data_IF_549827420272
#
_entry.id   IF_549827420272
#
_cell.length_a   1.000
_cell.length_b   1.000
_cell.length_c   1.000
_cell.angle_alpha   90.00
_cell.angle_beta   90.00
_cell.angle_gamma   90.00
#
_symmetry.space_group_name_H-M   'P 1'
#
loop_
_entity.id
_entity.type
_entity.pdbx_description
1 polymer ?
#
# COMPACT_ATOMS: atom_id res chain seq x y z
N UNK A 1 -4.37 -2.51 13.35
CA UNK A 1 -5.91 -1.72 12.38
C UNK A 1 -4.42 -0.77 11.44
N UNK A 2 -4.66 -0.85 10.25
CA UNK A 2 -3.78 0.28 9.49
C UNK A 2 -4.60 1.77 9.65
N UNK A 3 -3.85 2.31 10.28
CA UNK A 3 -4.50 3.89 9.65
C UNK A 3 -4.67 4.74 8.90
N UNK A 4 -5.43 5.39 8.12
CA UNK A 4 -4.75 5.96 6.91
C UNK A 4 -5.32 7.27 7.48
N UNK A 5 -4.01 8.42 7.44
CA UNK A 5 -4.13 9.56 7.32
C UNK A 5 -5.09 10.69 6.25
N UNK A 6 -6.26 10.30 6.26
CA UNK A 6 -7.30 11.13 5.55
C UNK A 6 -7.45 13.12 5.81
N UNK A 7 -7.52 13.58 4.66
CA UNK A 7 -7.47 15.18 4.75
C UNK A 7 -9.31 15.50 4.22
N UNK A 8 -9.69 16.15 4.71
CA UNK A 8 -10.82 16.95 4.03
C UNK A 8 -10.57 18.22 3.49
N UNK A 9 -11.36 17.90 2.28
CA UNK A 9 -10.81 18.63 1.38
C UNK A 9 -11.01 20.29 1.92
N UNK A 10 -12.74 20.04 1.97
CA UNK A 10 -13.55 21.42 2.87
C UNK A 10 -12.43 22.23 3.85
N UNK A 11 -12.03 21.56 4.67
CA UNK A 11 -11.13 21.77 5.52
C UNK A 11 -9.82 22.58 5.14
N UNK A 12 -8.92 22.16 4.09
CA UNK A 12 -8.03 22.40 3.15
C UNK A 12 -8.26 24.01 2.61
N UNK A 13 -9.35 23.54 2.24
CA UNK A 13 -9.81 24.93 1.18
C UNK A 13 -10.06 26.00 2.15
N UNK A 14 -10.54 26.77 3.24
CA UNK A 14 -11.05 27.17 4.33
C UNK A 14 -9.43 27.35 4.56
N UNK A 15 -8.54 27.05 4.69
CA UNK A 15 -6.98 26.92 5.48
C UNK A 15 -6.40 28.31 3.95
N UNK A 16 -6.49 27.88 2.88
CA UNK A 16 -6.16 28.16 1.55
C UNK A 16 -6.75 29.76 1.62
N UNK A 17 -8.11 29.90 2.00
CA UNK A 17 -8.96 31.15 2.12
C UNK A 17 -8.40 32.18 3.27
N UNK A 18 -7.89 31.73 4.37
CA UNK A 18 -7.36 32.52 5.84
C UNK A 18 -5.80 32.91 5.31
N UNK A 19 -5.27 32.56 4.09
CA UNK A 19 -3.82 32.55 3.98
C UNK A 19 -3.25 31.91 5.11
N UNK A 20 -3.66 30.66 5.49
CA UNK A 20 -2.64 29.74 6.74
C UNK A 20 -1.52 28.92 6.14
N UNK A 21 -0.67 28.72 6.44
CA UNK A 21 0.36 27.45 6.16
C UNK A 21 -0.45 26.03 5.78
N UNK A 22 -0.51 25.76 4.75
CA UNK A 22 -0.88 24.40 4.16
C UNK A 22 -0.51 23.19 5.33
N UNK A 23 -0.33 23.18 6.52
CA UNK A 23 0.39 22.34 7.19
C UNK A 23 -1.16 21.84 7.98
N UNK A 24 -1.70 20.64 7.41
CA UNK A 24 -2.45 19.91 8.20
C UNK A 24 -2.02 19.07 9.38
N UNK A 25 -1.77 19.74 10.87
CA UNK A 25 -0.91 19.51 11.71
C UNK A 25 -1.38 18.13 12.61
N UNK A 26 -2.35 17.05 11.98
CA UNK A 26 -2.55 15.40 12.06
C UNK A 26 -3.71 15.76 13.08
N UNK A 27 -4.08 16.62 14.20
CA UNK A 27 -4.07 16.68 15.36
C UNK A 27 -5.27 16.19 15.60
N UNK A 28 -6.19 16.00 14.46
CA UNK A 28 -7.70 15.64 15.29
C UNK A 28 -8.48 15.81 13.88
N UNK A 29 -8.81 14.92 13.45
CA UNK A 29 -9.69 14.10 12.26
C UNK A 29 -10.00 12.79 13.22
N UNK A 30 -11.04 12.52 14.07
CA UNK A 30 -11.56 11.26 14.11
C UNK A 30 -11.81 10.78 12.66
N UNK A 31 -10.28 9.75 12.31
CA UNK A 31 -10.55 8.81 10.92
C UNK A 31 -11.93 7.63 11.67
N UNK A 32 -13.10 8.10 11.10
CA UNK A 32 -13.92 7.11 11.42
C UNK A 32 -13.21 5.59 11.39
N UNK A 33 -13.17 4.50 12.06
CA UNK A 33 -12.28 3.62 12.00
C UNK A 33 -12.65 2.92 10.40
N UNK A 34 -12.21 3.42 9.38
CA UNK A 34 -12.82 2.65 8.27
C UNK A 34 -11.54 1.81 8.15
N UNK A 35 -11.77 0.40 7.87
CA UNK A 35 -11.20 -0.77 6.98
C UNK A 35 -11.06 -0.20 5.63
N UNK A 36 -9.16 -0.97 5.82
CA UNK A 36 -8.15 -0.97 4.27
C UNK A 36 -9.95 -1.64 3.20
N UNK A 37 -10.80 -0.88 2.60
CA UNK A 37 -11.01 -1.54 1.72
C UNK A 37 -10.33 -1.54 -0.11
N UNK A 38 -11.47 -2.41 -1.01
CA UNK A 38 -11.07 -2.73 -2.00
C UNK A 38 -11.41 -1.34 -3.22
N UNK A 39 -12.06 0.06 -2.75
CA UNK A 39 -12.49 0.74 -4.24
C UNK A 39 -11.11 1.81 -3.97
N UNK A 40 -10.98 2.30 -2.67
CA UNK A 40 -9.96 3.02 -2.09
C UNK A 40 -10.93 4.62 -1.75
N UNK A 41 -12.06 4.43 -1.39
CA UNK A 41 -12.76 5.75 -1.20
C UNK A 41 -13.30 5.48 0.41
N UNK A 42 -13.33 6.69 0.88
CA UNK A 42 -13.02 6.45 2.39
C UNK A 42 -14.36 7.99 2.66
N UNK A 43 -15.57 7.65 3.15
CA UNK A 43 -16.47 8.68 3.33
C UNK A 43 -16.52 8.78 5.20
N UNK A 44 -16.29 10.25 5.67
CA UNK A 44 -16.01 10.29 7.07
C UNK A 44 -16.93 12.47 7.52
N UNK A 45 -16.59 12.24 8.50
CA UNK A 45 -17.23 13.78 8.97
C UNK A 45 -16.33 14.53 9.90
N UNK A 46 -15.15 15.32 9.70
CA UNK A 46 -14.66 15.83 10.21
C UNK A 46 -14.62 16.08 11.68
N UNK A 47 -13.79 16.47 12.35
CA UNK A 47 -13.81 17.53 13.87
C UNK A 47 -15.36 18.82 13.04
N UNK A 48 -14.67 19.45 12.15
CA UNK A 48 -15.06 20.60 11.85
C UNK A 48 -17.45 20.53 11.45
N UNK A 49 -17.33 19.31 11.11
CA UNK A 49 -18.58 18.78 10.77
C UNK A 49 -18.87 18.74 9.28
N UNK A 50 -17.68 18.96 8.26
CA UNK A 50 -17.60 18.81 7.15
C UNK A 50 -17.81 16.73 6.42
N UNK A 51 -18.50 16.75 5.89
CA UNK A 51 -18.69 15.45 5.41
C UNK A 51 -18.04 15.62 3.97
N UNK A 52 -17.05 14.48 4.51
CA UNK A 52 -15.70 14.25 3.64
C UNK A 52 -15.74 13.04 3.11
N UNK A 53 -15.27 13.44 1.46
CA UNK A 53 -14.59 12.27 0.92
C UNK A 53 -13.35 12.06 0.20
N UNK A 54 -12.28 11.03 0.78
CA UNK A 54 -11.51 10.66 0.32
C UNK A 54 -11.04 9.70 -0.33
N UNK A 55 -10.26 9.60 -1.67
CA UNK A 55 -9.74 9.05 -2.47
C UNK A 55 -7.80 8.70 -2.31
N UNK A 56 -7.39 7.33 -1.88
CA UNK A 56 -6.21 7.53 -1.68
C UNK A 56 -5.80 6.99 -3.02
N UNK A 57 -4.36 7.89 -3.62
CA UNK A 57 -3.61 7.75 -4.77
C UNK A 57 -2.36 6.44 -4.49
N UNK A 58 -2.75 5.46 -4.19
CA UNK A 58 -2.03 4.06 -4.19
C UNK A 58 -2.46 3.07 -5.37
N UNK A 59 -1.34 2.05 -4.59
CA UNK A 59 -1.47 0.92 -5.64
C UNK A 59 -1.83 -0.30 -4.90
N UNK A 60 -2.37 -1.28 -5.04
CA UNK A 60 -3.00 -2.91 -4.40
C UNK A 60 -1.42 -3.12 -3.28
N UNK A 61 -0.62 -3.23 -4.14
CA UNK A 61 0.19 -3.92 -3.99
C UNK A 61 1.00 -2.82 -2.90
N UNK A 62 1.14 -1.61 -2.86
CA UNK A 62 1.57 -0.98 -1.59
C UNK A 62 0.85 -0.82 -0.26
N UNK A 63 -0.01 -0.64 -0.85
CA UNK A 63 -1.68 -0.86 0.40
C UNK A 63 -1.42 -2.52 1.08
N UNK A 64 -1.42 -3.21 0.15
CA UNK A 64 -0.78 -4.97 0.74
C UNK A 64 0.26 -5.02 1.83
N UNK A 65 0.99 -4.53 1.49
CA UNK A 65 2.66 -4.40 1.93
C UNK A 65 2.50 -3.86 3.42
N UNK A 66 1.72 -2.25 3.55
CA UNK A 66 1.64 -2.14 4.80
C UNK A 66 0.62 -2.25 5.58
N UNK A 67 -0.18 -3.04 5.33
CA UNK A 67 -1.05 -4.26 5.96
C UNK A 67 -0.31 -5.01 6.42
N UNK A 68 0.17 -5.88 6.05
CA UNK A 68 1.49 -6.55 6.16
C UNK A 68 2.37 -6.15 7.37
N UNK A 69 3.09 -4.92 7.35
CA UNK A 69 3.94 -4.28 8.84
C UNK A 69 2.11 -4.55 9.76
N UNK A 70 1.24 -3.60 9.59
CA UNK A 70 0.52 -3.42 10.21
C UNK A 70 -0.05 -4.73 11.39
N UNK A 71 0.12 -5.47 10.52
CA UNK A 71 -0.46 -7.48 11.04
C UNK A 71 1.08 -7.86 12.14
N UNK A 72 2.16 -7.45 11.95
CA UNK A 72 3.19 -7.29 12.37
C UNK A 72 3.28 -7.10 14.02
N UNK A 73 2.89 -5.84 13.60
CA UNK A 73 2.57 -4.81 14.87
C UNK A 73 1.96 -4.70 15.94
N UNK A 74 0.82 -5.39 15.45
CA UNK A 74 -0.80 -5.58 15.62
C UNK A 74 -0.28 -7.39 16.89
N UNK A 75 0.28 -8.00 15.99
CA UNK A 75 0.83 -9.75 16.74
C UNK A 75 -0.09 -10.80 15.67
N UNK A 76 -0.55 -9.99 14.71
CA UNK A 76 -0.95 -11.20 13.65
C UNK A 76 0.41 -11.74 12.85
N UNK A 77 0.89 -12.50 13.01
CA UNK A 77 1.99 -13.01 12.30
C UNK A 77 2.27 -13.66 10.74
N UNK A 78 0.65 -14.07 11.23
CA UNK A 78 0.23 -15.41 9.96
C UNK A 78 -0.43 -14.76 9.23
N UNK A 79 -1.48 -13.67 9.51
CA UNK A 79 -1.89 -12.68 8.46
C UNK A 79 -0.64 -11.42 7.70
N UNK A 80 0.28 -11.47 8.80
CA UNK A 80 1.04 -10.14 8.19
C UNK A 80 2.20 -10.99 6.73
N UNK A 81 2.42 -12.59 7.15
CA UNK A 81 3.31 -13.06 6.05
C UNK A 81 2.17 -13.27 4.69
N UNK A 82 1.04 -13.65 5.37
CA UNK A 82 -0.41 -13.46 3.52
C UNK A 82 0.04 -12.05 2.94
N UNK A 83 -0.24 -11.18 3.98
CA UNK A 83 -0.54 -10.03 3.24
C UNK A 83 0.80 -9.47 2.40
N UNK A 84 1.90 -9.61 2.80
CA UNK A 84 3.90 -9.34 2.12
C UNK A 84 3.95 -10.60 0.92
N UNK A 85 3.11 -11.98 1.50
CA UNK A 85 3.08 -12.83 0.03
C UNK A 85 2.18 -12.12 -1.06
N UNK A 86 0.89 -11.71 -1.26
CA UNK A 86 -0.20 -11.18 -1.62
C UNK A 86 0.86 -9.65 -2.23
N UNK A 87 1.45 -8.84 -1.56
CA UNK A 87 2.02 -7.81 -2.02
C UNK A 87 2.82 -7.85 -2.69
N UNK A 88 3.83 -8.84 -2.81
CA UNK A 88 4.89 -9.14 -3.67
C UNK A 88 4.42 -9.91 -5.21
N UNK A 89 3.18 -10.84 -5.16
CA UNK A 89 2.83 -11.08 -6.18
C UNK A 89 2.40 -10.32 -6.99
N UNK A 90 1.02 -9.02 -6.22
CA UNK A 90 0.82 -7.84 -6.52
C UNK A 90 1.77 -7.19 -7.13
N UNK A 91 3.10 -6.95 -6.68
CA UNK A 91 4.13 -6.51 -7.32
C UNK A 91 4.53 -7.14 -8.95
N UNK A 92 4.78 -8.23 -8.72
CA UNK A 92 4.91 -8.56 -9.99
C UNK A 92 4.26 -8.44 -11.30
N UNK A 93 2.64 -8.50 -10.90
CA UNK A 93 1.58 -8.25 -11.89
C UNK A 93 2.32 -6.49 -12.25
N UNK A 94 2.41 -5.70 -11.75
CA UNK A 94 2.84 -4.27 -11.80
C UNK A 94 3.83 -4.57 -12.88
N UNK A 95 4.80 -5.24 -12.37
CA UNK A 95 5.87 -4.95 -13.15
C UNK A 95 5.82 -5.60 -14.80
N UNK A 96 5.42 -6.96 -14.86
CA UNK A 96 4.74 -7.07 -15.83
C UNK A 96 4.16 -6.46 -17.21
N UNK A 97 3.06 -5.63 -16.24
CA UNK A 97 2.20 -4.66 -16.82
C UNK A 97 2.80 -3.36 -17.09
N UNK A 98 3.54 -3.05 -16.63
CA UNK A 98 4.50 -1.67 -17.00
C UNK A 98 5.87 -2.41 -18.05
N UNK A 99 6.05 -3.50 -17.98
CA UNK A 99 6.89 -3.79 -18.94
C UNK A 99 6.56 -4.25 -20.52
N UNK A 100 5.31 -4.47 -20.27
CA UNK A 100 4.23 -4.77 -21.54
C UNK A 100 3.87 -3.23 -21.99
N UNK A 101 3.98 -1.95 -21.10
CA UNK A 101 3.25 -0.67 -21.63
C UNK A 101 4.21 0.14 -21.90
N UNK A 102 5.87 -0.42 -22.20
CA UNK A 102 7.04 0.23 -22.30
C UNK A 102 7.57 -0.63 -24.30
N UNK A 103 6.69 -1.04 -24.43
CA UNK A 103 6.11 -1.83 -25.75
C UNK A 103 5.38 -0.84 -26.74
N UNK A 104 4.31 0.68 -25.64
CA UNK A 104 3.54 0.69 -26.13
C UNK A 104 1.92 -0.10 -26.69
N UNK A 105 1.99 -1.09 -25.77
CA UNK A 105 0.53 -1.68 -26.12
C UNK A 105 -0.51 -0.80 -25.23
N UNK A 106 -1.65 -0.39 -25.56
CA UNK A 106 -2.93 -0.43 -24.80
C UNK A 106 -2.84 -0.86 -23.59
N UNK A 107 -3.48 -0.40 -22.32
CA UNK A 107 -3.90 -1.19 -21.27
C UNK A 107 -5.36 -2.05 -21.23
N UNK A 108 -5.75 -1.50 -22.87
CA UNK A 108 -6.89 -2.99 -22.67
C UNK A 108 -6.17 -4.54 -23.16
N UNK A 109 -5.41 -4.30 -24.26
CA UNK A 109 -4.93 -5.41 -25.12
C UNK A 109 -4.36 -6.02 -23.59
N UNK A 110 -2.99 -5.43 -22.74
CA UNK A 110 -2.63 -5.92 -21.72
C UNK A 110 -3.65 -6.42 -20.95
N UNK A 111 -4.68 -6.11 -20.17
CA UNK A 111 -5.64 -7.02 -19.47
C UNK A 111 -6.11 -7.62 -20.07
N UNK A 112 -6.65 -7.66 -21.51
CA UNK A 112 -7.09 -9.16 -22.06
C UNK A 112 -6.11 -10.05 -22.23
N UNK A 113 -5.08 -9.70 -22.10
CA UNK A 113 -3.93 -10.73 -22.19
C UNK A 113 -3.74 -11.52 -20.39
N UNK A 114 -3.26 -10.37 -20.05
CA UNK A 114 -3.18 -10.53 -18.64
C UNK A 114 -4.48 -11.80 -17.69
N UNK A 115 -5.91 -11.20 -18.23
CA UNK A 115 -7.13 -12.58 -18.17
C UNK A 115 -6.35 -13.70 -18.39
N UNK A 116 -5.82 -14.50 -19.56
CA UNK A 116 -5.12 -15.47 -19.34
C UNK A 116 -4.50 -16.24 -18.49
N UNK A 117 -3.50 -15.43 -17.12
CA UNK A 117 -2.76 -15.55 -16.57
C UNK A 117 -2.82 -15.60 -15.20
N UNK A 118 -3.92 -14.14 -14.93
CA UNK A 118 -4.41 -13.29 -13.68
C UNK A 118 -4.31 -14.34 -12.38
N UNK A 119 -5.02 -15.65 -12.69
CA UNK A 119 -5.36 -16.87 -11.45
C UNK A 119 -4.08 -18.03 -11.61
N UNK A 120 -2.94 -17.53 -11.83
CA UNK A 120 -1.84 -18.61 -11.91
C UNK A 120 -0.44 -18.23 -11.49
N UNK A 121 -0.38 -18.15 -10.55
CA UNK A 121 0.57 -17.69 -9.50
C UNK A 121 1.87 -17.96 -10.24
N UNK A 122 2.27 -19.54 -10.77
CA UNK A 122 3.79 -19.80 -11.04
C UNK A 122 4.05 -19.30 -12.64
N UNK A 123 2.65 -19.18 -13.36
CA UNK A 123 3.03 -18.26 -14.67
C UNK A 123 3.13 -17.09 -14.55
N UNK A 124 2.38 -16.15 -13.60
CA UNK A 124 3.01 -14.73 -13.00
C UNK A 124 4.40 -14.72 -12.99
N UNK A 125 4.85 -15.42 -12.08
CA UNK A 125 6.40 -16.00 -11.66
C UNK A 125 7.24 -15.90 -12.67
N UNK A 126 7.09 -16.93 -13.50
CA UNK A 126 7.75 -17.34 -14.97
C UNK A 126 7.47 -15.91 -15.55
N UNK A 127 6.89 -15.64 -16.07
CA UNK A 127 6.25 -14.21 -15.89
C UNK A 127 7.55 -12.68 -16.56
N UNK A 128 7.60 -12.78 -14.87
CA UNK A 128 8.23 -11.84 -14.25
C UNK A 128 9.86 -12.22 -14.84
N UNK A 129 10.02 -13.56 -13.85
CA UNK A 129 11.36 -14.27 -14.33
C UNK A 129 12.10 -13.54 -15.91
N UNK A 130 11.37 -13.92 -16.87
CA UNK A 130 11.83 -13.75 -18.01
C UNK A 130 12.02 -12.66 -18.68
N UNK A 131 10.69 -11.71 -18.42
CA UNK A 131 10.95 -10.07 -18.60
C UNK A 131 11.86 -9.44 -17.76
N UNK A 132 12.23 -9.70 -16.23
CA UNK A 132 13.17 -8.96 -15.38
C UNK A 132 14.73 -9.42 -16.35
N UNK A 133 14.94 -10.73 -16.97
CA UNK A 133 16.32 -11.01 -17.51
C UNK A 133 16.29 -10.44 -19.32
N UNK A 134 14.95 -10.17 -19.94
CA UNK A 134 15.25 -9.53 -20.91
C UNK A 134 15.51 -8.10 -20.65
N UNK A 135 15.03 -7.04 -19.64
CA UNK A 135 14.94 -6.04 -19.53
C UNK A 135 16.42 -5.38 -19.08
N UNK A 136 17.16 -6.21 -18.26
CA UNK A 136 18.16 -6.06 -17.19
C UNK A 136 19.15 -7.18 -17.41
N UNK A 137 19.65 -7.51 -18.37
CA UNK A 137 20.23 -8.71 -18.43
C UNK A 137 20.41 -9.99 -17.52
N UNK A 138 19.72 -9.53 -16.54
CA UNK A 138 20.10 -10.48 -15.23
C UNK A 138 19.48 -11.17 -14.90
N UNK A 139 19.49 -12.09 -13.58
CA UNK A 139 18.33 -12.48 -12.55
C UNK A 139 17.55 -11.86 -11.57
N UNK A 140 16.36 -11.64 -11.67
CA UNK A 140 15.94 -10.63 -10.42
C UNK A 140 16.23 -11.52 -9.02
N UNK A 141 16.13 -11.04 -8.09
CA UNK A 141 15.99 -11.03 -6.61
C UNK A 141 14.56 -11.97 -6.65
N UNK A 142 14.93 -13.33 -6.02
CA UNK A 142 13.95 -14.20 -5.65
C UNK A 142 13.95 -14.44 -3.76
N UNK A 143 12.83 -14.95 -3.43
CA UNK A 143 12.55 -16.08 -2.39
C UNK A 143 13.47 -16.84 -2.76
N UNK A 144 14.21 -17.12 -1.05
CA UNK A 144 15.30 -18.69 -1.33
C UNK A 144 14.16 -19.70 -1.27
N UNK A 145 14.72 -20.77 -2.32
CA UNK A 145 14.37 -21.87 -2.63
C UNK A 145 14.67 -22.96 -1.55
N UNK A 146 15.22 -22.49 -1.12
CA UNK A 146 15.53 -23.63 0.52
C UNK A 146 14.97 -23.26 1.70
N UNK A 147 14.55 -22.22 1.87
CA UNK A 147 14.28 -21.71 3.18
C UNK A 147 13.00 -20.67 3.43
N UNK A 148 12.68 -19.66 2.16
CA UNK A 148 11.71 -18.45 2.28
C UNK A 148 10.74 -19.19 1.55
N UNK A 149 10.72 -19.77 0.55
CA UNK A 149 9.52 -20.47 -0.46
C UNK A 149 9.03 -21.54 1.20
N UNK A 150 9.86 -22.61 1.07
CA UNK A 150 9.26 -23.71 1.89
C UNK A 150 8.27 -22.99 3.44
N UNK A 151 9.09 -21.67 3.98
CA UNK A 151 8.36 -20.70 5.58
C UNK A 151 7.07 -19.98 4.90
N UNK A 152 6.88 -19.64 3.94
CA UNK A 152 5.62 -18.94 3.08
C UNK A 152 4.56 -20.12 2.86
N UNK A 153 5.09 -21.62 2.59
CA UNK A 153 4.06 -22.51 2.25
C UNK A 153 3.65 -23.24 3.01
N UNK A 154 4.37 -23.14 4.19
CA UNK A 154 4.06 -23.41 5.56
C UNK A 154 2.72 -22.73 6.62
N UNK A 155 3.42 -21.62 6.25
CA UNK A 155 2.28 -20.63 6.95
C UNK A 155 0.56 -20.25 6.34
N UNK A 156 0.99 -20.46 4.59
CA UNK A 156 0.06 -20.13 4.03
C UNK A 156 -1.00 -21.63 3.62
N UNK A 157 -0.22 -22.38 3.88
CA UNK A 157 -1.31 -24.18 3.13
C UNK A 157 -1.01 -24.62 4.37
N UNK A 158 -0.16 -24.20 5.57
CA UNK A 158 -0.25 -25.33 6.45
C UNK A 158 -0.64 -25.08 8.19
N UNK A 159 -1.41 -23.99 8.10
CA UNK A 159 -1.86 -23.08 8.91
C UNK A 159 -0.41 -23.19 10.12
N UNK A 160 0.59 -23.13 9.77
CA UNK A 160 1.95 -22.53 10.35
C UNK A 160 1.52 -20.88 11.01
N UNK A 161 1.35 -20.89 12.67
CA UNK A 161 2.06 -19.88 13.16
C UNK A 161 3.32 -19.13 13.05
N UNK A 162 3.49 -18.09 12.37
CA UNK A 162 4.88 -18.17 12.75
C UNK A 162 5.62 -16.93 13.86
N UNK A 163 5.93 -16.84 14.61
CA UNK A 163 6.96 -15.88 15.53
C UNK A 163 6.94 -14.70 14.79
N UNK A 164 7.04 -13.30 15.49
CA UNK A 164 7.48 -12.07 15.22
C UNK A 164 8.53 -11.89 14.20
N UNK A 165 9.43 -12.79 15.07
CA UNK A 165 11.17 -12.76 14.05
C UNK A 165 10.94 -13.22 12.85
N UNK A 166 10.44 -14.58 12.80
CA UNK A 166 10.31 -14.74 11.56
C UNK A 166 9.57 -14.32 10.62
N UNK A 167 8.23 -13.26 10.97
CA UNK A 167 7.64 -12.49 9.80
C UNK A 167 8.42 -11.02 9.74
N UNK A 168 9.20 -10.63 10.89
CA UNK A 168 10.50 -9.44 10.02
C UNK A 168 10.88 -9.88 9.16
N UNK A 169 11.63 -11.45 9.73
CA UNK A 169 12.67 -11.64 8.57
C UNK A 169 11.81 -11.88 6.94
N UNK A 170 10.89 -12.84 7.06
CA UNK A 170 9.91 -12.63 5.85
C UNK A 170 10.08 -11.98 5.21
N UNK A 171 9.16 -10.34 5.72
CA UNK A 171 8.99 -8.82 5.13
C UNK A 171 10.16 -8.53 4.68
N UNK A 172 11.49 -8.37 5.53
CA UNK A 172 12.72 -7.92 4.97
C UNK A 172 12.92 -8.80 3.90
N UNK A 173 13.06 -9.69 3.46
CA UNK A 173 12.95 -10.63 2.33
C UNK A 173 12.17 -10.09 1.13
N UNK A 174 11.03 -10.02 1.18
CA UNK A 174 9.70 -9.01 0.79
C UNK A 174 10.29 -8.15 0.14
N UNK A 175 10.57 -6.90 0.62
CA UNK A 175 10.89 -5.65 1.00
C UNK A 175 11.93 -5.66 -0.22
N UNK A 176 12.49 -6.58 0.19
CA UNK A 176 14.03 -6.27 -0.58
C UNK A 176 14.17 -6.44 -2.02
N UNK A 177 13.35 -8.02 -2.31
CA UNK A 177 12.87 -8.45 -3.58
C UNK A 177 12.24 -7.12 -4.48
N UNK A 178 11.27 -6.46 -3.66
CA UNK A 178 10.02 -5.58 -4.39
C UNK A 178 10.74 -3.96 -4.71
N UNK A 179 11.59 -3.55 -3.92
CA UNK A 179 12.72 -2.44 -3.69
C UNK A 179 13.85 -2.44 -4.90
N UNK A 180 14.49 -3.63 -4.42
CA UNK A 180 15.63 -3.87 -5.49
C UNK A 180 14.73 -3.23 -6.80
N UNK A 181 13.88 -4.53 -7.24
CA UNK A 181 13.00 -4.21 -8.73
C UNK A 181 12.67 -2.58 -9.14
N UNK A 182 11.82 -2.36 -8.18
CA UNK A 182 11.18 -1.34 -8.21
C UNK A 182 12.45 -0.01 -8.45
N UNK A 183 12.74 0.14 -8.12
CA UNK A 183 14.19 1.01 -8.33
C UNK A 183 14.87 1.00 -9.44
N UNK A 184 14.99 -0.02 -9.75
CA UNK A 184 15.54 -0.46 -11.19
C UNK A 184 14.88 -0.21 -12.32
N UNK A 185 13.09 -0.35 -12.71
CA UNK A 185 12.53 -0.01 -13.21
C UNK A 185 11.97 1.19 -13.34
N UNK A 186 11.95 1.89 -12.06
CA UNK A 186 12.06 3.30 -12.26
C UNK A 186 12.98 3.92 -12.95
N UNK A 187 14.23 3.65 -13.08
CA UNK A 187 15.35 4.39 -13.45
C UNK A 187 15.61 4.33 -14.82
N UNK A 188 14.75 3.23 -15.43
CA UNK A 188 14.96 2.94 -16.52
C UNK A 188 13.21 3.35 -17.62
N UNK A 189 12.04 3.45 -16.65
CA UNK A 189 11.03 3.45 -17.09
C UNK A 189 9.98 4.56 -16.52
N UNK A 190 10.89 5.24 -15.60
CA UNK A 190 9.73 6.16 -15.10
C UNK A 190 8.66 6.72 -15.31
N UNK A 191 8.50 6.96 -16.67
CA UNK A 191 7.11 7.27 -17.18
C UNK A 191 6.33 6.23 -17.25
N UNK A 192 6.49 4.99 -17.64
CA UNK A 192 5.35 3.90 -17.90
C UNK A 192 5.48 3.44 -16.25
N UNK A 193 5.99 3.60 -15.49
CA UNK A 193 6.00 3.19 -14.18
C UNK A 193 4.57 3.94 -13.27
N UNK A 194 4.39 5.50 -13.93
CA UNK A 194 3.46 6.05 -13.27
C UNK A 194 2.31 6.16 -14.21
N UNK A 195 2.65 5.74 -15.57
CA UNK A 195 1.18 5.69 -16.29
C UNK A 195 0.33 3.96 -15.85
N UNK A 196 1.39 3.32 -15.73
CA UNK A 196 0.63 2.01 -14.89
C UNK A 196 0.33 2.15 -13.64
N UNK A 197 0.76 2.91 -12.70
CA UNK A 197 0.39 3.47 -11.39
C UNK A 197 -0.67 4.11 -11.60
N UNK A 198 -0.83 5.19 -12.29
CA UNK A 198 -2.02 5.74 -12.51
C UNK A 198 -2.91 4.79 -13.21
N UNK A 199 -2.99 4.13 -13.92
CA UNK A 199 -4.24 3.40 -14.51
C UNK A 199 -4.11 2.32 -13.71
N UNK A 200 -3.87 1.84 -13.14
CA UNK A 200 -4.06 0.58 -12.08
C UNK A 200 -3.99 0.65 -10.28
N UNK A 201 -3.54 1.92 -10.26
CA UNK A 201 -3.81 2.86 -8.80
C UNK A 201 -5.66 2.73 -8.59
N UNK A 202 -5.89 3.29 -7.33
CA UNK A 202 -7.04 3.20 -6.80
C UNK A 202 -7.98 4.46 -7.12
N UNK A 203 -7.00 5.56 -7.20
CA UNK A 203 -7.08 6.88 -7.98
C UNK A 203 -8.25 6.66 -9.24
N UNK A 204 -7.55 6.49 -10.32
CA UNK A 204 -8.49 6.06 -11.29
C UNK A 204 -9.43 5.43 -11.64
N UNK A 205 -10.21 4.39 -10.92
CA UNK A 205 -11.32 3.59 -10.26
C UNK A 205 -12.34 4.57 -9.51
N UNK A 206 -11.78 5.12 -8.60
CA UNK A 206 -12.51 6.57 -8.23
C UNK A 206 -12.72 7.09 -8.72
N UNK A 207 -12.00 7.79 -9.70
CA UNK A 207 -12.37 8.71 -10.71
C UNK A 207 -13.43 8.59 -11.47
N UNK A 208 -13.83 6.94 -11.99
CA UNK A 208 -14.31 6.72 -12.86
C UNK A 208 -15.78 6.55 -12.04
N UNK A 209 -16.11 5.96 -10.95
CA UNK A 209 -16.88 6.22 -9.96
C UNK A 209 -17.56 7.49 -9.28
N UNK A 210 -16.37 8.25 -9.22
CA UNK A 210 -17.05 9.69 -8.91
C UNK A 210 -17.87 10.28 -9.90
N UNK A 211 -17.34 9.97 -11.56
CA UNK A 211 -18.04 10.62 -12.45
C UNK A 211 -19.35 10.20 -12.60
N UNK A 212 -19.50 9.22 -12.75
CA UNK A 212 -20.50 8.08 -12.72
C UNK A 212 -22.19 9.02 -11.91
N UNK A 213 -21.56 9.35 -10.70
CA UNK A 213 -22.28 10.05 -9.18
C UNK A 213 -22.28 11.42 -9.92
N UNK A 214 -21.39 11.96 -9.97
CA UNK A 214 -21.74 12.98 -10.56
C UNK A 214 -22.97 13.52 -11.85
N UNK A 215 -22.81 12.51 -12.82
CA UNK A 215 -23.74 12.53 -13.73
C UNK A 215 -25.21 12.22 -13.39
N UNK A 216 -25.14 11.00 -12.60
CA UNK A 216 -26.76 10.41 -11.86
C UNK A 216 -26.91 11.82 -11.03
N UNK A 217 -25.88 12.47 -10.33
CA UNK A 217 -26.88 13.42 -9.05
C UNK A 217 -26.83 14.96 -9.89
N UNK A 218 -26.13 15.13 -10.48
CA UNK A 218 -25.88 16.12 -11.57
C UNK A 218 -25.20 17.47 -10.30
N UNK A 219 -24.72 16.55 -9.14
CA UNK A 219 -24.06 17.62 -8.05
C UNK A 219 -22.30 17.25 -8.47
N UNK A 220 -21.42 18.03 -8.32
CA UNK A 220 -20.01 17.97 -8.00
C UNK A 220 -19.42 17.84 -6.85
N UNK A 221 -18.63 16.56 -6.33
CA UNK A 221 -18.19 15.64 -5.67
C UNK A 221 -16.76 16.69 -4.79
N UNK A 222 -16.98 17.97 -3.74
CA UNK A 222 -15.71 17.66 -3.45
C UNK A 222 -14.83 16.84 -2.67
N UNK A 223 -13.72 15.73 -3.51
CA UNK A 223 -13.64 15.22 -3.06
C UNK A 223 -11.49 15.19 -3.22
N UNK A 224 -10.98 14.69 -1.71
CA UNK A 224 -9.89 15.14 -1.83
C UNK A 224 -8.72 13.55 -2.13
N UNK A 225 -7.41 13.92 -2.82
CA UNK A 225 -7.02 12.43 -3.50
C UNK A 225 -5.45 12.89 -2.10
N UNK A 226 -5.14 11.43 -1.43
CA UNK A 226 -4.71 11.55 -0.36
C UNK A 226 -3.70 10.47 -1.22
N UNK A 227 -2.16 10.41 -1.32
CA UNK A 227 -1.20 9.04 -1.36
C UNK A 227 -0.57 8.87 -0.14
N UNK A 228 -0.70 7.93 0.27
CA UNK A 228 -0.42 7.30 1.57
C UNK A 228 1.12 7.12 1.30
N UNK A 229 1.98 7.38 2.26
CA UNK A 229 3.42 7.49 2.12
C UNK A 229 3.98 6.15 2.69
N UNK A 230 3.52 5.21 2.20
CA UNK A 230 3.62 3.79 2.27
C UNK A 230 5.63 3.40 2.68
N UNK A 231 5.69 2.49 3.01
CA UNK A 231 7.53 1.87 2.93
C UNK A 231 8.29 1.50 1.55
N UNK A 232 6.68 1.09 0.88
CA UNK A 232 7.02 0.90 -0.95
C UNK A 232 6.38 1.76 -1.73
N UNK A 233 6.93 2.53 -2.73
CA UNK A 233 5.92 3.97 -3.02
C UNK A 233 6.69 4.10 -4.46
N UNK A 234 5.84 3.77 -5.46
CA UNK A 234 5.54 3.74 -7.00
C UNK A 234 6.46 5.81 -7.22
N UNK A 235 5.41 6.44 -6.51
CA UNK A 235 5.51 7.88 -6.43
C UNK A 235 6.42 8.61 -6.22
N UNK A 236 6.71 8.19 -4.56
CA UNK A 236 7.12 8.97 -3.98
C UNK A 236 7.87 7.82 -3.03
N UNK A 237 8.49 7.15 -3.96
CA UNK A 237 9.91 6.17 -2.77
C UNK A 237 10.89 6.96 -2.02
N UNK A 238 11.44 5.71 -1.09
CA UNK A 238 12.07 6.43 0.13
C UNK A 238 13.37 7.27 -0.23
N UNK A 239 14.18 6.51 -1.67
CA UNK A 239 14.93 6.94 -2.49
C UNK A 239 15.03 8.66 -2.50
N UNK A 240 14.04 9.41 -2.56
CA UNK A 240 13.99 10.78 -3.18
C UNK A 240 13.91 11.76 -1.65
N UNK A 241 13.50 11.34 -0.22
CA UNK A 241 13.92 12.06 0.66
C UNK A 241 14.43 11.00 1.83
N UNK A 242 15.36 11.32 2.29
CA UNK A 242 16.69 10.58 2.90
C UNK A 242 16.17 10.72 4.27
N UNK A 243 15.04 11.89 4.52
CA UNK A 243 15.17 12.44 6.25
C UNK A 243 13.23 12.20 6.31
N UNK A 244 12.53 11.32 5.85
CA UNK A 244 10.91 10.90 5.77
C UNK A 244 10.54 10.14 6.62
N UNK A 245 11.52 9.76 7.46
CA UNK A 245 11.20 8.55 8.29
C UNK A 245 11.45 7.19 7.71
N UNK A 246 11.63 6.96 6.21
CA UNK A 246 10.86 5.48 5.82
C UNK A 246 11.90 4.47 5.43
N UNK A 247 13.20 5.48 6.01
CA UNK A 247 14.60 4.65 5.54
C UNK A 247 14.51 3.10 6.92
N UNK A 248 15.08 2.27 6.34
CA UNK A 248 15.27 0.93 6.95
C UNK A 248 14.91 -0.32 6.55
N UNK A 249 14.46 -1.38 7.20
CA UNK A 249 14.42 -2.83 7.16
C UNK A 249 13.18 -2.85 7.97
N UNK A 250 12.01 -3.51 7.86
CA UNK A 250 10.74 -3.83 8.49
C UNK A 250 10.62 -3.41 9.71
N UNK A 251 11.74 -3.87 10.37
CA UNK A 251 11.86 -3.56 12.15
C UNK A 251 12.18 -2.01 12.40
N UNK A 252 13.00 -1.32 11.69
CA UNK A 252 12.91 0.09 12.07
C UNK A 252 11.12 1.19 11.17
N UNK A 253 10.45 0.14 10.55
CA UNK A 253 9.15 0.64 9.99
C UNK A 253 8.38 0.84 11.64
N UNK A 254 8.04 -0.80 12.71
CA UNK A 254 7.62 -1.11 13.23
C UNK A 254 7.06 0.42 14.26
N UNK A 255 8.59 1.10 14.92
CA UNK A 255 7.97 2.38 16.04
C UNK A 255 7.54 3.58 15.23
N UNK A 256 7.61 3.98 13.99
CA UNK A 256 6.59 4.64 13.07
C UNK A 256 5.35 4.13 13.25
N UNK A 257 4.98 3.10 12.70
CA UNK A 257 3.11 2.75 12.82
C UNK A 257 2.46 2.68 13.97
N UNK A 258 3.72 2.26 14.64
CA UNK A 258 3.26 2.42 16.85
C UNK A 258 2.44 4.02 16.98
N UNK A 259 3.79 4.66 16.36
CA UNK A 259 3.45 6.23 16.82
C UNK A 259 3.06 7.11 16.46
N UNK A 260 2.05 6.60 14.96
CA UNK A 260 0.83 7.18 13.88
C UNK A 260 -0.31 6.86 14.48
N UNK A 261 -0.08 5.46 15.65
CA UNK A 261 -1.47 4.98 16.40
C UNK A 261 -1.84 5.74 17.69
N UNK A 262 -0.86 6.09 18.35
CA UNK A 262 -1.09 6.74 19.71
C UNK A 262 -1.93 8.38 19.69
N UNK A 263 -2.65 8.30 20.46
CA UNK A 263 -2.58 8.37 21.87
C UNK A 263 -3.91 7.03 22.41
N UNK A 264 -3.29 5.89 22.74
CA UNK A 264 -4.64 4.75 23.31
C UNK A 264 -4.44 5.26 24.87
N UNK A 265 -5.97 5.02 24.93
CA UNK A 265 -6.49 5.19 26.33
C UNK A 265 -6.70 3.75 26.94
N UNK A 266 -6.32 3.43 27.92
CA UNK A 266 -6.47 1.90 28.73
C UNK A 266 -7.14 2.22 29.95
N UNK A 267 -8.23 1.56 29.92
CA UNK A 267 -9.18 1.86 30.64
C UNK A 267 -8.98 0.64 31.78
N UNK A 268 -9.04 0.25 32.93
CA UNK A 268 -8.72 -0.57 33.75
C UNK A 268 -10.32 -1.27 33.76
N UNK A 269 -10.23 -2.75 32.98
CA UNK A 269 -11.79 -3.46 33.45
C UNK A 269 -12.04 -3.83 35.44
N UNK A 270 -11.55 -3.59 35.97
CA UNK A 270 -11.40 -3.39 37.52
C UNK A 270 -10.31 -2.23 38.43
N UNK A 271 -11.07 -1.64 39.06
CA UNK A 271 -9.29 -0.77 39.62
C UNK A 271 -8.56 -1.59 40.25
N UNK A 272 -7.20 -0.93 40.99
CA UNK A 272 -6.30 -1.68 41.62
C UNK A 272 -6.88 -2.51 43.02
N UNK A 273 -6.89 -3.81 43.05
CA UNK A 273 -7.39 -4.93 44.52
C UNK A 273 -6.80 -3.81 45.53
N UNK A 274 -7.73 -3.49 46.14
CA UNK A 274 -7.71 -2.56 47.54
C UNK A 274 -6.46 -3.23 48.34
N UNK A 275 -5.13 -2.82 48.56
CA UNK A 275 -4.24 -3.27 49.29
C UNK A 275 -5.24 -3.49 50.56
N UNK A 276 -4.88 -4.80 51.05
CA UNK A 276 -5.57 -4.80 52.84
C UNK A 276 -4.35 -4.51 53.32
#
# INVERSE_FOLDING_TARGET
MMLLDLACFDCIIEQVEKGEDKTFDGTSIPTPFEQVNNNGIYEFTCLKGHKAKTVIDNINFEILFEYGLNAIVDGYYRESVSSLTSAMERYFEFFIKTILRTSKNDFELIDKSWKKISSQSERQLGAYIMLYLQVFGEEPLLLNPNSEIPFRNKVIHKGYIPTKKESIKFGNSVMKIIEQSLLKLKSKYQNECFETFDHYGYKKKAEEDIKKLEEETGKEQNTMFVNIMTTIDVKNGREKNPKDGRKGLVEERIPNIIKRREPRSLILLKDKPKTK
#
